data_IF_912570822199
#
_entry.id   IF_912570822199
#
_cell.length_a   1.000
_cell.length_b   1.000
_cell.length_c   1.000
_cell.angle_alpha   90.00
_cell.angle_beta   90.00
_cell.angle_gamma   90.00
#
_symmetry.space_group_name_H-M   'P 1'
#
loop_
_entity.id
_entity.type
_entity.pdbx_description
1 polymer ?
#
# COMPACT_ATOMS: atom_id res chain seq x y z
N UNK A 1 20.75 -23.94 -23.08
CA UNK A 1 20.20 -23.02 -21.69
C UNK A 1 19.96 -23.85 -20.53
N UNK A 2 20.85 -23.50 -19.52
CA UNK A 2 20.91 -24.22 -18.21
C UNK A 2 19.83 -24.29 -17.35
N UNK A 3 18.92 -24.89 -16.73
CA UNK A 3 17.70 -24.75 -16.08
C UNK A 3 17.96 -23.79 -14.64
N UNK A 4 19.59 -24.01 -14.63
CA UNK A 4 20.22 -22.97 -13.59
C UNK A 4 19.53 -21.60 -13.88
N UNK A 5 19.79 -21.09 -15.06
CA UNK A 5 19.72 -19.68 -15.16
C UNK A 5 18.55 -19.05 -15.17
N UNK A 6 17.43 -19.74 -15.91
CA UNK A 6 15.92 -19.62 -15.84
C UNK A 6 15.37 -19.83 -14.37
N UNK A 7 15.62 -20.95 -13.32
CA UNK A 7 14.98 -20.46 -12.02
C UNK A 7 15.80 -18.99 -11.62
N UNK A 8 16.45 -18.88 -11.60
CA UNK A 8 17.47 -17.17 -11.24
C UNK A 8 16.71 -16.11 -11.62
N UNK A 9 16.49 -16.23 -12.72
CA UNK A 9 15.74 -15.12 -13.75
C UNK A 9 14.39 -15.07 -12.62
N UNK A 10 13.53 -16.20 -13.23
CA UNK A 10 12.22 -16.24 -12.23
C UNK A 10 12.38 -15.77 -10.84
N UNK A 11 13.30 -15.91 -10.21
CA UNK A 11 13.17 -15.32 -8.37
C UNK A 11 14.10 -13.85 -8.97
N UNK A 12 14.76 -13.27 -9.74
CA UNK A 12 14.74 -11.91 -10.14
C UNK A 12 13.44 -11.14 -10.23
N UNK A 13 12.70 -12.04 -10.77
CA UNK A 13 11.25 -11.27 -11.42
C UNK A 13 10.48 -10.80 -10.23
N UNK A 14 10.21 -12.22 -9.24
CA UNK A 14 9.57 -11.96 -8.50
C UNK A 14 9.98 -11.26 -7.17
N UNK A 15 11.23 -10.86 -7.17
CA UNK A 15 12.03 -9.53 -6.18
C UNK A 15 11.34 -8.32 -6.76
N UNK A 16 11.59 -8.01 -7.94
CA UNK A 16 11.11 -6.81 -8.69
C UNK A 16 10.30 -6.39 -8.39
N UNK A 17 8.88 -7.81 -8.87
CA UNK A 17 7.20 -7.25 -8.84
C UNK A 17 7.09 -7.14 -7.20
N UNK A 18 7.30 -7.79 -6.44
CA UNK A 18 7.47 -7.37 -4.75
C UNK A 18 7.94 -5.54 -4.74
N UNK A 19 9.04 -5.06 -5.44
CA UNK A 19 9.36 -3.97 -4.81
C UNK A 19 8.55 -2.87 -5.19
N UNK A 20 7.95 -3.35 -6.30
CA UNK A 20 7.71 -2.38 -7.16
C UNK A 20 5.91 -2.57 -6.59
N UNK A 21 5.61 -3.66 -6.01
CA UNK A 21 4.21 -3.44 -5.33
C UNK A 21 4.24 -2.71 -3.89
N UNK A 22 5.71 -2.78 -3.18
CA UNK A 22 5.78 -2.38 -2.05
C UNK A 22 5.36 -0.66 -2.22
N UNK A 23 6.79 -0.03 -3.71
CA UNK A 23 6.65 0.44 -3.78
C UNK A 23 5.29 2.03 -3.97
N UNK A 24 4.48 1.40 -5.04
CA UNK A 24 2.78 1.30 -5.15
C UNK A 24 2.15 1.36 -3.86
N UNK A 25 2.07 0.30 -2.85
CA UNK A 25 0.89 0.82 -1.56
C UNK A 25 1.76 1.66 -0.05
N UNK A 26 2.89 1.95 -0.56
CA UNK A 26 3.94 2.96 0.00
C UNK A 26 3.12 4.58 -0.39
N UNK A 27 3.01 4.53 -1.96
CA UNK A 27 2.44 5.88 -2.39
C UNK A 27 0.90 6.14 -1.86
N UNK A 28 0.12 4.91 -2.07
CA UNK A 28 -1.60 5.17 -1.92
C UNK A 28 -1.37 5.44 -0.40
N UNK A 29 -0.81 4.47 0.46
CA UNK A 29 -0.77 5.32 1.78
C UNK A 29 -0.41 6.73 1.90
N UNK A 30 0.48 6.88 1.37
CA UNK A 30 0.51 8.41 1.45
C UNK A 30 0.03 9.44 0.78
N UNK A 31 -0.81 9.23 0.26
CA UNK A 31 -2.01 9.75 -0.62
C UNK A 31 -3.38 9.78 0.33
N UNK A 32 -3.55 8.35 1.03
CA UNK A 32 -4.43 8.83 1.60
C UNK A 32 -3.95 9.42 3.57
N UNK A 33 -3.35 9.51 3.83
CA UNK A 33 -2.61 10.05 4.74
C UNK A 33 -2.85 11.46 4.84
N UNK A 34 -2.64 11.93 3.79
CA UNK A 34 -2.73 13.09 3.05
C UNK A 34 -4.17 14.06 3.13
N UNK A 35 -4.96 13.15 2.08
CA UNK A 35 -6.54 12.84 2.74
C UNK A 35 -6.78 13.37 4.12
N UNK A 36 -6.81 12.25 4.67
CA UNK A 36 -7.09 12.54 5.93
C UNK A 36 -6.49 13.49 6.63
N UNK A 37 -5.55 13.64 6.24
CA UNK A 37 -5.28 15.47 7.51
C UNK A 37 -5.80 16.44 6.69
N UNK A 38 -6.05 16.37 5.71
CA UNK A 38 -7.03 17.67 4.80
C UNK A 38 -8.66 17.61 5.28
N UNK A 39 -9.15 16.68 5.35
CA UNK A 39 -10.11 16.53 6.62
C UNK A 39 -10.35 16.41 7.89
N UNK A 40 -9.52 16.42 8.59
CA UNK A 40 -8.98 16.47 10.56
C UNK A 40 -9.04 18.54 10.33
N UNK A 41 -8.18 18.94 9.37
CA UNK A 41 -7.78 20.57 9.45
C UNK A 41 -9.77 21.03 8.60
N UNK A 42 -10.44 20.04 8.52
CA UNK A 42 -11.54 20.73 7.89
C UNK A 42 -12.50 21.06 9.08
N UNK A 43 -12.86 22.41 9.36
CA UNK A 43 -13.10 23.36 10.69
C UNK A 43 -15.23 22.78 10.40
N UNK A 44 -15.37 22.25 9.46
CA UNK A 44 -17.05 21.59 9.35
C UNK A 44 -16.86 19.81 9.69
N UNK A 45 -17.36 19.53 10.54
CA UNK A 45 -17.59 18.38 10.79
C UNK A 45 -19.02 17.87 10.82
N UNK A 46 -19.57 17.28 9.46
CA UNK A 46 -21.00 16.45 9.26
C UNK A 46 -20.84 15.27 9.23
N UNK A 47 -21.79 14.56 9.18
CA UNK A 47 -22.17 12.88 9.34
C UNK A 47 -21.51 12.58 7.65
N UNK A 48 -21.55 13.34 6.85
CA UNK A 48 -20.28 12.90 5.64
C UNK A 48 -19.23 12.59 5.65
N UNK A 49 -18.41 14.37 6.35
CA UNK A 49 -17.21 14.21 6.39
C UNK A 49 -16.55 13.01 7.37
N UNK A 50 -17.69 12.40 8.68
CA UNK A 50 -17.38 11.28 9.35
C UNK A 50 -17.52 10.29 8.46
N UNK A 51 -18.41 9.74 7.54
CA UNK A 51 -18.33 8.44 6.30
C UNK A 51 -17.26 8.59 5.97
N UNK A 52 -16.52 9.48 4.97
CA UNK A 52 -15.26 9.78 4.34
C UNK A 52 -14.36 9.57 5.10
N UNK A 53 -13.94 10.45 6.52
CA UNK A 53 -12.75 9.61 7.06
C UNK A 53 -12.46 8.33 7.70
N UNK A 54 -14.09 7.68 7.83
CA UNK A 54 -13.81 6.24 8.51
C UNK A 54 -13.61 5.29 6.83
N UNK A 55 -14.17 5.88 6.10
CA UNK A 55 -13.60 5.30 4.71
C UNK A 55 -12.18 5.24 4.18
N UNK A 56 -11.72 6.64 4.45
CA UNK A 56 -10.38 6.60 4.27
C UNK A 56 -9.14 5.68 5.41
N UNK A 57 -9.96 5.69 6.36
CA UNK A 57 -9.36 5.10 7.35
C UNK A 57 -9.23 3.56 7.36
N UNK A 58 -10.46 2.99 6.82
CA UNK A 58 -10.56 1.31 6.49
C UNK A 58 -9.90 0.74 5.36
N UNK A 59 -9.84 1.76 4.28
CA UNK A 59 -8.51 2.00 2.92
C UNK A 59 -7.17 2.01 3.45
N UNK A 60 -6.69 2.84 4.54
CA UNK A 60 -5.68 2.77 4.97
C UNK A 60 -5.39 1.84 5.77
N UNK A 61 -6.01 1.20 5.95
CA UNK A 61 -5.57 -0.52 7.36
C UNK A 61 -5.22 -0.97 6.09
N UNK A 62 -6.24 -1.53 5.14
CA UNK A 62 -6.02 -2.42 4.28
C UNK A 62 -5.19 -2.06 3.38
N UNK A 63 -4.15 -1.17 3.23
CA UNK A 63 -2.87 -0.89 2.22
C UNK A 63 -1.71 -1.33 3.55
N UNK A 64 -2.00 -0.96 4.81
CA UNK A 64 -1.12 -0.90 5.72
C UNK A 64 -0.90 -2.99 5.91
N UNK A 65 -1.57 -3.41 6.06
CA UNK A 65 -1.98 -4.58 5.99
C UNK A 65 -1.24 -5.61 4.83
N UNK A 66 -1.62 -5.02 3.15
CA UNK A 66 -1.00 -5.48 2.53
C UNK A 66 0.08 -5.45 2.10
N UNK A 67 0.91 -4.18 2.56
CA UNK A 67 2.58 -4.00 2.47
C UNK A 67 3.11 -5.36 3.80
N UNK A 68 2.66 -5.15 4.67
CA UNK A 68 3.14 -5.59 5.79
C UNK A 68 2.94 -7.39 5.39
N UNK A 69 2.19 -7.78 4.84
CA UNK A 69 2.07 -9.09 3.99
C UNK A 69 3.08 -9.78 3.11
N UNK A 70 3.21 -8.45 2.30
CA UNK A 70 4.32 -8.16 0.93
C UNK A 70 5.21 -8.30 1.40
N UNK A 71 6.11 -7.61 2.34
CA UNK A 71 7.22 -7.29 3.12
C UNK A 71 7.21 -8.21 4.19
N UNK A 72 6.72 -9.78 4.65
CA UNK A 72 6.98 -10.83 5.10
C UNK A 72 7.56 -11.97 3.83
N UNK A 73 6.89 -11.42 2.67
CA UNK A 73 7.49 -12.54 1.48
C UNK A 73 9.00 -12.34 1.01
N UNK A 74 9.32 -10.70 1.32
CA UNK A 74 10.84 -10.62 0.95
C UNK A 74 11.80 -11.53 2.05
N UNK A 75 11.35 -11.61 3.19
CA UNK A 75 12.21 -12.19 3.80
C UNK A 75 12.40 -13.43 4.36
#
# INVERSE_FOLDING_TARGET
MDDREYENTDLEIDQKLIAEGAMQLTGEIKVLEAWLRELDEAEEENEEILAVRKSYNDMLRSRKEMLTTLEKQVR
#
